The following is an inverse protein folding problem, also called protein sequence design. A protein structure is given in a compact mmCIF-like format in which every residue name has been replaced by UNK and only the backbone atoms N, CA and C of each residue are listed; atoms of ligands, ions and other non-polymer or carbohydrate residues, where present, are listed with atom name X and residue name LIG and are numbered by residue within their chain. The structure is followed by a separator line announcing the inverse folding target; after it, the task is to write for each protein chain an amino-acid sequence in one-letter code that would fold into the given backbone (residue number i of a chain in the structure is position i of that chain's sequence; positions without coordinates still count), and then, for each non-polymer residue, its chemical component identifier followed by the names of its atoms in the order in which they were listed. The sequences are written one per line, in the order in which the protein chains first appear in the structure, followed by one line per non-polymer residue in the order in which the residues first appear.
data_IF_949667986490
#
_entry.id   IF_949667986490
#
_cell.length_a   1.000
_cell.length_b   1.000
_cell.length_c   1.000
_cell.angle_alpha   90.00
_cell.angle_beta   90.00
_cell.angle_gamma   90.00
#
_symmetry.space_group_name_H-M   'P 1'
#
loop_
_entity.id
_entity.type
_entity.pdbx_description
1 polymer ?
#
# COMPACT_ATOMS: atom_id res chain seq x y z
N UNK A 1 -27.31 2.78 29.05
CA UNK A 1 -26.28 3.27 27.80
C UNK A 1 -24.85 2.05 28.29
N UNK A 2 -24.92 1.06 27.68
CA UNK A 2 -24.22 -0.01 27.38
C UNK A 2 -22.78 1.04 26.41
N UNK A 3 -21.81 0.95 26.92
CA UNK A 3 -20.54 1.08 25.79
C UNK A 3 -20.20 0.37 24.88
N UNK A 4 -19.81 0.86 23.95
CA UNK A 4 -19.66 -0.05 23.00
C UNK A 4 -18.38 -1.22 22.88
N UNK A 5 -18.94 -2.35 22.49
CA UNK A 5 -17.79 -3.37 22.45
C UNK A 5 -16.30 -2.66 22.45
N UNK A 6 -15.21 -2.94 22.82
CA UNK A 6 -13.25 -2.27 22.05
C UNK A 6 -13.26 -3.52 21.42
N UNK A 7 -13.27 -3.73 20.14
CA UNK A 7 -13.01 -4.88 19.60
C UNK A 7 -11.40 -4.64 19.25
N UNK A 8 -10.99 -5.60 19.78
CA UNK A 8 -9.24 -5.61 19.30
C UNK A 8 -9.17 -5.46 17.81
N UNK A 9 -9.15 -4.57 16.27
CA UNK A 9 -8.86 -4.36 15.72
C UNK A 9 -8.05 -5.31 14.94
N UNK A 10 -8.56 -5.46 13.51
CA UNK A 10 -7.74 -6.37 12.53
C UNK A 10 -6.73 -6.01 11.97
N UNK A 11 -5.53 -5.41 12.47
CA UNK A 11 -4.27 -4.68 12.53
C UNK A 11 -3.54 -5.81 13.39
N UNK A 12 -4.31 -6.43 14.31
CA UNK A 12 -3.82 -8.00 14.97
C UNK A 12 -3.47 -9.42 14.30
N UNK A 13 -3.97 -9.32 13.03
CA UNK A 13 -4.62 -10.34 12.06
C UNK A 13 -3.06 -10.63 11.16
N UNK A 14 -3.14 -11.97 11.29
CA UNK A 14 -1.49 -12.16 9.98
C UNK A 14 -1.90 -12.03 8.74
N UNK A 15 -0.94 -11.10 8.10
CA UNK A 15 -0.94 -10.81 6.97
C UNK A 15 -1.90 -11.30 5.79
N UNK A 16 -1.75 -12.66 5.54
CA UNK A 16 -2.29 -13.23 4.69
C UNK A 16 -3.91 -13.41 4.71
N UNK A 17 -4.34 -13.14 6.16
CA UNK A 17 -6.19 -12.50 6.72
C UNK A 17 -6.20 -11.54 6.06
N UNK A 18 -5.47 -10.54 6.45
CA UNK A 18 -5.85 -9.05 5.91
C UNK A 18 -5.93 -8.82 4.37
N UNK A 19 -5.29 -9.33 3.83
CA UNK A 19 -5.24 -9.70 1.61
C UNK A 19 -6.44 -10.69 1.64
N UNK A 20 -6.92 -11.51 2.12
CA UNK A 20 -8.24 -12.22 2.17
C UNK A 20 -9.31 -11.20 2.50
N UNK A 21 -8.73 -10.59 3.47
CA UNK A 21 -10.20 -9.92 4.04
C UNK A 21 -10.55 -8.36 2.88
N UNK A 22 -9.27 -7.63 2.83
CA UNK A 22 -9.15 -6.40 1.66
C UNK A 22 -9.79 -7.23 -0.15
N UNK A 23 -9.43 -8.28 0.12
CA UNK A 23 -9.95 -8.79 -1.44
C UNK A 23 -11.43 -9.15 -1.06
N UNK A 24 -12.33 -9.80 -0.30
CA UNK A 24 -13.43 -9.42 0.33
C UNK A 24 -14.07 -8.74 0.72
N UNK A 25 -13.78 -7.17 1.19
CA UNK A 25 -14.67 -5.97 1.50
C UNK A 25 -14.48 -5.50 -0.07
N UNK A 26 -13.66 -5.55 -1.14
CA UNK A 26 -13.87 -4.64 -1.97
C UNK A 26 -15.00 -5.53 -3.08
N UNK A 27 -15.27 -7.00 -2.98
CA UNK A 27 -16.10 -8.12 -4.13
C UNK A 27 -17.41 -7.62 -2.71
N UNK A 28 -17.38 -7.15 -1.53
CA UNK A 28 -18.58 -6.71 -0.62
C UNK A 28 -19.68 -5.71 -1.18
N UNK A 29 -18.60 -4.58 -1.73
CA UNK A 29 -19.38 -3.44 -2.59
C UNK A 29 -19.94 -3.79 -4.05
N UNK A 30 -19.61 -4.99 -4.31
CA UNK A 30 -19.91 -5.07 -5.67
C UNK A 30 -21.11 -6.42 -5.46
N UNK A 31 -21.31 -7.02 -4.63
CA UNK A 31 -22.51 -8.03 -4.25
C UNK A 31 -22.49 -8.51 -2.96
N UNK A 32 -23.44 -8.15 -2.00
CA UNK A 32 -23.50 -8.71 -0.82
C UNK A 32 -23.84 -10.51 -1.02
N UNK A 33 -24.72 -10.78 -1.51
CA UNK A 33 -24.82 -12.10 -2.25
C UNK A 33 -24.15 -12.86 -2.44
N UNK A 34 -22.67 -12.46 -3.05
CA UNK A 34 -21.72 -12.86 -3.63
C UNK A 34 -20.06 -13.53 -2.48
N UNK A 35 -21.07 -13.33 -1.25
CA UNK A 35 -19.89 -13.69 -0.24
C UNK A 35 -20.07 -14.57 0.72
N UNK A 36 -21.11 -15.35 0.49
CA UNK A 36 -21.17 -16.42 1.18
C UNK A 36 -21.01 -17.63 1.03
N UNK A 37 -20.99 -17.85 -0.59
CA UNK A 37 -20.45 -19.43 -0.73
C UNK A 37 -18.48 -19.48 -0.97
N UNK A 38 -18.04 -18.11 -0.85
CA UNK A 38 -16.77 -17.90 -0.85
C UNK A 38 -15.99 -18.91 0.53
N UNK A 39 -16.77 -18.20 1.77
CA UNK A 39 -16.53 -18.76 3.09
C UNK A 39 -16.92 -20.23 3.36
N UNK A 40 -17.42 -20.65 2.85
CA UNK A 40 -17.60 -22.11 2.60
C UNK A 40 -16.18 -22.89 1.88
N UNK A 41 -15.49 -22.07 1.40
CA UNK A 41 -14.17 -22.96 0.49
C UNK A 41 -13.16 -23.15 1.33
N UNK A 42 -13.28 -21.99 2.55
CA UNK A 42 -11.61 -21.98 3.65
C UNK A 42 -11.71 -22.64 4.19
N UNK A 43 -10.51 -23.37 4.48
CA UNK A 43 -10.16 -24.31 5.65
C UNK A 43 -10.68 -24.19 6.54
N UNK A 44 -11.01 -25.22 7.84
CA UNK A 44 -11.85 -25.11 8.92
C UNK A 44 -11.20 -24.33 10.24
N UNK A 45 -9.42 -24.49 10.31
CA UNK A 45 -8.88 -23.35 10.83
C UNK A 45 -8.84 -21.79 10.73
N UNK A 46 -9.22 -21.55 9.60
CA UNK A 46 -9.81 -19.78 8.79
C UNK A 46 -10.58 -19.88 8.79
N UNK A 47 -11.86 -20.75 8.81
CA UNK A 47 -13.14 -20.26 8.50
C UNK A 47 -13.83 -18.92 9.49
N UNK A 48 -13.36 -19.73 10.99
CA UNK A 48 -14.04 -18.87 11.94
C UNK A 48 -13.29 -17.15 12.49
N UNK A 49 -11.63 -17.40 12.31
CA UNK A 49 -11.02 -16.10 12.48
C UNK A 49 -11.79 -14.95 10.82
N UNK A 50 -11.99 -15.49 10.02
CA UNK A 50 -12.94 -15.00 8.68
C UNK A 50 -13.86 -14.71 8.84
N UNK A 51 -14.76 -15.30 9.14
CA UNK A 51 -15.94 -14.76 9.50
C UNK A 51 -16.68 -14.11 10.66
N UNK A 52 -15.49 -13.31 11.90
CA UNK A 52 -15.08 -12.84 12.24
C UNK A 52 -14.91 -11.40 11.76
N UNK A 53 -13.96 -11.10 11.02
CA UNK A 53 -13.70 -9.98 10.81
C UNK A 53 -14.78 -9.44 9.89
N UNK A 54 -15.10 -10.53 8.55
CA UNK A 54 -16.26 -10.01 7.85
C UNK A 54 -17.10 -9.49 8.57
N UNK A 55 -17.89 -10.08 9.52
CA UNK A 55 -19.12 -9.42 10.40
C UNK A 55 -18.41 -7.77 10.75
N UNK A 56 -17.10 -7.57 11.26
CA UNK A 56 -16.93 -6.40 12.04
C UNK A 56 -16.45 -5.85 10.37
N UNK A 57 -15.95 -5.90 9.67
CA UNK A 57 -16.04 -5.01 8.38
C UNK A 57 -17.36 -4.85 7.79
N UNK A 58 -18.55 -5.88 7.63
CA UNK A 58 -19.65 -5.30 7.46
C UNK A 58 -20.29 -4.38 8.58
N UNK A 59 -19.74 -4.07 9.69
CA UNK A 59 -20.61 -3.32 10.66
C UNK A 59 -19.48 -1.91 10.96
N UNK A 60 -18.73 -2.00 10.85
CA UNK A 60 -18.26 -0.67 10.52
C UNK A 60 -17.15 -0.07 9.33
N UNK A 61 -17.38 -0.38 8.41
CA UNK A 61 -17.32 0.15 6.72
C UNK A 61 -15.64 -0.02 6.49
N UNK A 62 -15.50 0.05 5.32
CA UNK A 62 -13.97 0.24 4.28
C UNK A 62 -12.90 0.73 5.31
N UNK A 63 -13.18 1.81 6.31
CA UNK A 63 -11.84 2.06 7.38
C UNK A 63 -11.35 1.36 7.79
N UNK A 64 -11.81 -0.06 7.90
CA UNK A 64 -11.37 -0.82 9.63
C UNK A 64 -10.22 -2.00 8.99
N UNK A 65 -10.17 -1.82 7.29
CA UNK A 65 -9.14 -2.15 6.90
C UNK A 65 -7.74 -2.33 6.83
N UNK A 66 -7.76 -0.51 6.15
CA UNK A 66 -6.41 -0.36 7.04
C UNK A 66 -6.01 0.04 8.25
N UNK A 67 -4.58 -0.65 8.77
CA UNK A 67 -4.51 -0.04 10.49
C UNK A 67 -4.01 1.14 10.36
N UNK A 68 -4.67 1.68 11.17
CA UNK A 68 -4.30 3.48 11.90
C UNK A 68 -2.74 3.48 11.71
N UNK A 69 -2.21 3.84 10.70
CA UNK A 69 -0.91 4.44 10.97
C UNK A 69 -0.90 5.85 11.57
N UNK A 70 0.55 5.65 12.16
CA UNK A 70 1.23 6.82 13.24
C UNK A 70 2.00 7.55 12.63
N UNK A 71 3.02 8.55 12.98
CA UNK A 71 4.04 9.27 12.80
C UNK A 71 5.20 8.69 12.79
N UNK A 72 5.01 8.19 14.08
CA UNK A 72 6.65 7.27 13.89
C UNK A 72 6.83 5.78 13.10
N UNK A 73 5.73 5.59 12.56
CA UNK A 73 5.56 4.07 11.36
C UNK A 73 5.99 5.14 10.32
N UNK A 74 5.56 6.22 9.87
CA UNK A 74 5.52 6.72 8.70
C UNK A 74 7.03 7.27 8.70
N UNK A 75 8.16 7.65 9.38
CA UNK A 75 9.44 8.14 9.79
C UNK A 75 10.05 6.79 9.54
N UNK A 76 9.60 5.57 10.21
CA UNK A 76 10.60 4.71 10.28
C UNK A 76 10.27 3.77 8.68
N UNK A 77 9.57 3.95 8.15
CA UNK A 77 8.94 3.63 6.78
C UNK A 77 9.99 4.52 5.53
N UNK A 78 9.97 5.95 5.98
CA UNK A 78 10.55 6.82 5.19
C UNK A 78 12.63 6.10 6.00
N UNK A 79 12.81 5.73 6.46
CA UNK A 79 14.03 5.14 6.76
C UNK A 79 14.46 3.83 6.10
N UNK A 80 13.38 3.37 5.98
CA UNK A 80 13.74 1.83 5.18
C UNK A 80 13.59 2.10 3.56
N UNK A 81 12.76 3.45 3.18
CA UNK A 81 12.91 3.70 1.71
C UNK A 81 14.32 4.60 1.28
N UNK A 82 14.72 5.07 2.76
CA UNK A 82 16.17 5.83 2.21
C UNK A 82 17.63 4.56 2.00
N UNK A 83 16.96 3.28 2.39
CA UNK A 83 17.81 2.00 3.01
C UNK A 83 19.02 2.59 4.38
N UNK A 84 18.33 3.68 5.05
CA UNK A 84 19.18 4.03 6.21
C UNK A 84 19.17 3.32 7.35
N UNK A 85 17.60 2.21 7.82
CA UNK A 85 17.16 1.22 8.63
C UNK A 85 16.52 0.59 7.48
N UNK A 86 17.37 -0.82 7.37
CA UNK A 86 17.04 -2.17 6.65
C UNK A 86 16.52 -3.44 8.07
N UNK A 87 16.00 -2.59 9.34
CA UNK A 87 15.62 -3.83 10.15
C UNK A 87 14.27 -3.93 9.99
N UNK A 88 14.33 -5.51 10.44
CA UNK A 88 12.66 -5.74 10.41
C UNK A 88 11.78 -4.83 10.90
N UNK A 89 11.48 -4.18 11.74
CA UNK A 89 11.08 -3.38 12.52
C UNK A 89 10.87 -2.01 11.34
N UNK A 90 11.33 -1.33 10.48
CA UNK A 90 11.39 -0.89 9.50
C UNK A 90 10.15 -1.18 8.37
N UNK A 91 11.11 -2.43 7.54
CA UNK A 91 10.49 -3.20 6.90
C UNK A 91 8.86 -3.28 7.13
N UNK A 92 8.47 -3.62 8.53
CA UNK A 92 7.18 -4.12 8.72
C UNK A 92 6.60 -2.36 8.71
N UNK A 93 6.82 -1.88 9.22
CA UNK A 93 7.07 -0.10 9.08
C UNK A 93 6.33 0.04 7.70
N UNK A 94 7.55 0.36 6.61
CA UNK A 94 7.17 0.07 5.22
C UNK A 94 6.20 -0.53 4.56
N UNK A 95 6.46 -1.66 5.23
CA UNK A 95 4.89 -2.97 4.44
C UNK A 95 3.14 -2.10 4.54
N UNK A 96 3.55 -1.71 5.94
CA UNK A 96 1.82 -0.76 6.10
C UNK A 96 1.92 0.38 5.87
N UNK A 97 2.38 1.17 5.87
CA UNK A 97 2.63 3.02 5.37
C UNK A 97 2.23 2.54 4.07
N UNK A 98 3.40 1.86 3.32
CA UNK A 98 2.66 1.64 1.68
C UNK A 98 1.30 1.25 1.65
N UNK A 99 1.11 0.08 2.17
CA UNK A 99 -0.30 -0.72 1.85
C UNK A 99 -1.35 0.65 2.68
N UNK A 100 -1.36 1.52 3.45
CA UNK A 100 -2.52 2.33 3.84
C UNK A 100 -1.95 3.43 2.51
N UNK A 101 -1.09 3.95 2.26
CA UNK A 101 -0.82 5.10 0.98
C UNK A 101 -1.59 4.70 -0.67
N UNK A 102 -1.72 3.57 -0.65
CA UNK A 102 -1.73 2.89 -1.52
C UNK A 102 -3.12 2.83 -1.47
N UNK A 103 -3.92 2.52 -0.32
CA UNK A 103 -5.58 2.30 -0.07
C UNK A 103 -6.08 4.07 -0.29
N UNK A 104 -5.78 4.97 0.49
CA UNK A 104 -5.50 6.27 0.33
C UNK A 104 -5.88 6.39 -1.23
N UNK A 105 -4.83 6.24 -1.62
CA UNK A 105 -4.96 6.44 -3.80
C UNK A 105 -6.11 5.90 -4.17
N UNK A 106 -5.74 4.61 -3.81
CA UNK A 106 -6.79 4.34 -4.39
C UNK A 106 -8.47 4.13 -4.18
N UNK A 107 -8.72 4.34 -3.46
CA UNK A 107 -10.00 5.22 -2.83
C UNK A 107 -10.37 6.43 -3.49
N UNK A 108 -9.67 6.96 -3.37
CA UNK A 108 -9.93 8.71 -4.40
C UNK A 108 -10.75 8.45 -5.84
N UNK A 109 -10.23 7.36 -6.35
CA UNK A 109 -9.74 6.99 -7.78
C UNK A 109 -10.74 5.82 -7.94
N UNK A 110 -11.73 5.45 -7.20
CA UNK A 110 -12.66 4.32 -7.53
C UNK A 110 -11.82 3.08 -8.81
N UNK A 111 -10.42 2.76 -7.81
CA UNK A 111 -9.50 1.89 -8.73
C UNK A 111 -9.48 0.62 -8.23
N UNK A 112 -10.38 -0.60 -9.33
CA UNK A 112 -10.30 -1.48 -8.96
C UNK A 112 -8.92 -2.97 -8.69
N UNK A 113 -8.06 -2.13 -8.11
CA UNK A 113 -6.81 -2.85 -7.50
C UNK A 113 -6.60 -3.05 -6.24
N UNK A 114 -6.02 -4.12 -6.19
CA UNK A 114 -5.89 -5.11 -4.56
C UNK A 114 -4.24 -4.54 -4.49
N UNK A 115 -3.71 -4.07 -2.97
CA UNK A 115 -2.60 -4.92 -2.80
C UNK A 115 -2.49 -5.70 -2.32
N UNK A 116 -1.54 -6.78 -2.31
CA UNK A 116 -1.37 -7.91 -1.25
C UNK A 116 -0.19 -7.50 -0.21
N UNK A 117 -0.22 -6.98 1.23
CA UNK A 117 0.63 -6.77 1.98
C UNK A 117 1.81 -8.06 1.97
N UNK A 118 0.95 -9.17 2.03
CA UNK A 118 2.06 -10.65 2.18
C UNK A 118 3.11 -10.74 0.78
N UNK A 119 2.76 -10.21 -0.13
CA UNK A 119 3.90 -9.88 -0.97
C UNK A 119 4.90 -9.31 -1.12
N UNK A 120 4.12 -8.00 -0.75
CA UNK A 120 4.82 -6.53 -0.17
C UNK A 120 5.73 -6.64 0.73
N UNK A 121 5.53 -6.96 1.72
CA UNK A 121 6.07 -7.74 2.72
C UNK A 121 7.77 -8.70 2.84
N UNK A 122 7.31 -9.76 1.33
CA UNK A 122 8.25 -10.88 1.15
C UNK A 122 9.45 -10.16 0.48
N UNK A 123 8.65 -9.06 -0.69
CA UNK A 123 9.58 -8.50 -1.33
C UNK A 123 10.47 -7.35 -0.85
N UNK A 124 9.93 -6.44 0.18
CA UNK A 124 10.70 -5.55 0.58
C UNK A 124 11.72 -6.54 1.66
N UNK A 125 11.69 -7.72 2.31
CA UNK A 125 12.34 -8.71 2.78
C UNK A 125 13.92 -8.95 2.08
N UNK A 126 13.55 -9.11 0.71
CA UNK A 126 14.59 -9.53 -0.32
C UNK A 126 15.26 -8.16 -0.69
N UNK A 127 14.70 -7.44 -0.82
CA UNK A 127 15.31 -6.00 -1.14
C UNK A 127 16.78 -5.68 0.49
N UNK A 128 16.10 -5.74 1.22
CA UNK A 128 16.24 -5.47 2.45
C UNK A 128 17.56 -5.97 2.76
N UNK A 129 17.84 -7.17 1.65
CA UNK A 129 18.94 -7.96 1.75
C UNK A 129 20.20 -8.22 1.03
N UNK A 130 20.10 -6.95 -0.24
CA UNK A 130 20.45 -7.10 -1.46
C UNK A 130 21.40 -5.07 -1.07
N UNK A 131 22.54 -5.33 -1.60
CA UNK A 131 23.56 -4.13 -1.62
C UNK A 131 23.68 -3.48 -0.87
N UNK A 132 24.63 -2.37 -1.28
CA UNK A 132 24.83 -1.29 -0.32
C UNK A 132 24.15 0.32 -0.87
N UNK A 133 23.08 -0.27 -1.77
CA UNK A 133 22.48 1.48 -2.20
C UNK A 133 21.93 1.69 -1.32
N UNK A 134 21.86 3.37 -1.20
CA UNK A 134 20.96 4.04 -0.22
C UNK A 134 20.44 5.20 -1.06
N UNK A 135 19.64 6.38 -0.41
CA UNK A 135 18.70 7.55 -0.83
C UNK A 135 17.69 7.24 -1.93
N UNK A 136 17.52 8.04 -2.95
CA UNK A 136 16.87 7.95 -4.23
C UNK A 136 17.34 6.41 -4.77
N UNK A 137 18.51 5.88 -4.76
CA UNK A 137 18.84 4.49 -5.63
C UNK A 137 17.91 3.34 -4.77
N UNK A 138 18.14 3.30 -3.51
CA UNK A 138 17.36 2.23 -3.10
C UNK A 138 16.46 2.53 -3.40
N UNK A 139 15.45 2.92 -2.80
CA UNK A 139 14.10 3.49 -3.18
C UNK A 139 13.71 3.32 -4.79
N UNK A 140 14.55 3.59 -6.57
CA UNK A 140 14.28 3.18 -7.14
C UNK A 140 13.99 2.00 -7.56
N UNK A 141 15.51 1.26 -7.14
CA UNK A 141 15.34 -0.64 -6.75
C UNK A 141 14.20 -0.98 -5.65
N UNK A 142 13.70 -0.66 -5.23
CA UNK A 142 12.61 -0.62 -4.24
C UNK A 142 10.83 -1.08 -4.99
N UNK A 143 11.04 0.12 -5.83
CA UNK A 143 9.91 0.73 -6.74
C UNK A 143 9.53 -0.48 -7.90
N UNK A 144 11.10 -0.77 -8.65
CA UNK A 144 10.95 -1.34 -9.83
C UNK A 144 10.89 -2.51 -9.35
N UNK A 145 11.30 -3.06 -8.17
CA UNK A 145 10.86 -4.57 -8.02
C UNK A 145 9.68 -5.09 -7.14
N UNK A 146 8.77 -3.86 -7.13
CA UNK A 146 7.73 -3.96 -6.40
C UNK A 146 6.74 -3.91 -7.60
N UNK A 147 6.71 -3.09 -8.95
CA UNK A 147 6.47 -2.76 -10.39
C UNK A 147 6.20 -3.97 -11.12
N UNK A 148 7.80 -4.70 -10.61
CA UNK A 148 7.95 -5.94 -11.61
C UNK A 148 6.82 -7.34 -10.62
N UNK A 149 6.69 -7.04 -9.21
CA UNK A 149 6.35 -8.32 -9.15
C UNK A 149 4.31 -8.10 -8.94
N UNK A 150 3.94 -9.23 -8.44
CA UNK A 150 2.42 -9.28 -8.21
C UNK A 150 2.04 -8.80 -7.37
N UNK A 151 2.61 -7.85 -6.77
CA UNK A 151 2.21 -7.29 -5.17
C UNK A 151 1.31 -6.43 -5.18
N UNK A 152 0.81 -5.91 -6.67
CA UNK A 152 -0.04 -5.11 -6.86
C UNK A 152 -1.08 -5.65 -8.29
N UNK A 153 -2.57 -6.21 -7.52
CA UNK A 153 -2.83 -7.15 -8.70
C UNK A 153 -4.43 -6.63 -8.76
N UNK A 154 -5.44 -7.18 -9.92
CA UNK A 154 -6.72 -6.83 -10.17
C UNK A 154 -7.83 -7.49 -9.56
N UNK A 155 -8.43 -7.25 -9.04
CA UNK A 155 -9.96 -8.29 -8.49
C UNK A 155 -10.45 -9.09 -9.65
N UNK A 156 -10.45 -10.50 -8.80
CA UNK A 156 -10.65 -11.26 -10.05
C UNK A 156 -12.08 -10.78 -10.38
N UNK A 157 -12.66 -11.41 -11.86
CA UNK A 157 -13.85 -11.35 -12.22
C UNK A 157 -14.48 -10.16 -12.97
N UNK A 158 -12.97 -8.96 -12.80
CA UNK A 158 -13.72 -7.55 -13.59
C UNK A 158 -13.25 -8.09 -15.05
N UNK A 159 -13.86 -7.47 -16.06
CA UNK A 159 -13.41 -7.59 -17.41
C UNK A 159 -11.86 -6.89 -17.67
N UNK A 160 -11.57 -7.99 -18.34
CA UNK A 160 -9.70 -7.47 -18.81
C UNK A 160 -10.11 -6.45 -20.10
N UNK A 161 -10.02 -5.34 -19.71
CA UNK A 161 -9.96 -3.89 -20.39
C UNK A 161 -9.86 -2.63 -19.97
N UNK A 162 -8.50 -2.40 -19.46
CA UNK A 162 -7.97 -1.31 -19.63
C UNK A 162 -6.49 -1.35 -18.89
N UNK A 163 -5.73 -1.49 -19.34
CA UNK A 163 -4.31 -1.22 -18.96
C UNK A 163 -4.42 -0.03 -18.10
N UNK A 164 -3.85 -0.32 -16.71
CA UNK A 164 -4.00 1.02 -15.61
C UNK A 164 -2.80 1.77 -15.71
N UNK A 165 -2.64 3.23 -16.41
CA UNK A 165 -1.79 3.73 -15.82
C UNK A 165 -1.39 4.32 -14.93
N UNK A 166 -1.93 4.11 -13.97
CA UNK A 166 -1.95 5.31 -12.86
C UNK A 166 -1.20 3.91 -11.67
N UNK A 167 -1.01 2.64 -11.64
CA UNK A 167 -0.51 2.12 -10.77
C UNK A 167 1.27 2.57 -10.44
N UNK A 168 1.89 2.87 -12.13
CA UNK A 168 3.13 3.63 -12.04
C UNK A 168 3.15 4.96 -11.59
N UNK A 169 2.40 5.46 -11.66
CA UNK A 169 2.35 7.08 -10.60
C UNK A 169 1.87 6.84 -9.52
N UNK A 170 0.92 5.73 -8.76
CA UNK A 170 0.82 5.78 -7.43
C UNK A 170 2.03 4.92 -6.87
N UNK A 171 3.05 4.02 -7.39
CA UNK A 171 4.16 3.40 -6.96
C UNK A 171 5.22 5.26 -7.24
N UNK A 172 5.40 6.09 -7.94
CA UNK A 172 5.95 6.60 -7.93
C UNK A 172 5.89 7.69 -6.89
N UNK A 173 4.52 8.09 -6.49
CA UNK A 173 3.69 8.82 -5.54
C UNK A 173 4.23 8.41 -3.84
N UNK A 174 3.94 7.24 -3.87
CA UNK A 174 4.54 6.96 -2.65
C UNK A 174 5.91 6.68 -2.51
N UNK A 175 6.47 6.60 -3.70
CA UNK A 175 8.11 6.34 -3.03
C UNK A 175 8.43 7.95 -2.99
N UNK A 176 8.26 8.94 -3.46
CA UNK A 176 8.53 10.25 -3.92
C UNK A 176 7.82 10.92 -2.76
N UNK A 177 6.87 10.43 -2.16
CA UNK A 177 6.29 11.02 -0.70
C UNK A 177 7.35 10.65 0.42
N UNK A 178 7.51 9.08 0.82
CA UNK A 178 8.47 8.63 1.42
C UNK A 178 10.02 9.52 1.46
N UNK A 179 10.44 9.88 0.56
CA UNK A 179 11.40 10.62 0.29
C UNK A 179 11.95 12.13 0.35
N UNK A 180 10.52 12.70 1.00
CA UNK A 180 10.19 14.23 0.99
C UNK A 180 10.40 14.58 2.08
N UNK A 181 10.28 15.54 2.57
CA UNK A 181 10.63 16.71 4.11
C UNK A 181 8.97 15.62 4.33
N UNK A 182 9.21 15.57 6.21
CA UNK A 182 8.09 15.21 6.81
C UNK A 182 7.02 15.77 7.14
N UNK A 183 6.04 15.77 7.12
CA UNK A 183 4.72 16.83 7.77
C UNK A 183 5.14 16.93 9.45
N UNK A 184 4.07 17.32 9.92
CA UNK A 184 3.88 17.80 11.51
C UNK A 184 2.59 16.77 12.14
N UNK A 185 2.16 16.54 11.08
CA UNK A 185 0.52 15.22 11.64
C UNK A 185 0.55 14.57 10.53
N UNK A 186 -0.80 13.31 10.76
CA UNK A 186 -0.95 12.50 9.15
C UNK A 186 -1.56 13.38 8.82
N UNK A 187 -2.92 14.45 9.06
CA UNK A 187 -3.58 15.54 8.28
C UNK A 187 -2.09 15.86 7.18
N UNK A 188 -0.93 16.34 7.24
CA UNK A 188 -0.50 17.22 6.85
C UNK A 188 0.33 16.02 5.52
N UNK A 189 0.69 15.13 6.17
CA UNK A 189 1.29 13.45 5.44
C UNK A 189 0.08 13.54 4.38
N UNK A 190 -1.14 13.22 4.65
CA UNK A 190 -2.13 12.57 3.73
C UNK A 190 -1.87 14.04 2.80
N UNK A 191 -2.35 15.38 3.11
CA UNK A 191 -2.41 16.16 1.82
C UNK A 191 -0.98 16.46 0.99
N UNK A 192 -0.10 16.18 1.84
CA UNK A 192 1.73 15.71 1.14
C UNK A 192 1.65 14.57 -0.31
N UNK A 193 1.20 13.78 0.69
CA UNK A 193 0.87 12.84 -0.37
C UNK A 193 0.24 12.92 -1.26
N UNK A 194 -1.50 13.52 -1.37
CA UNK A 194 -2.14 13.90 -2.51
C UNK A 194 -1.32 14.94 -3.25
N UNK A 195 -0.74 16.12 -2.60
CA UNK A 195 0.18 17.06 -3.64
C UNK A 195 1.38 16.62 -4.47
N UNK A 196 1.94 15.32 -3.83
CA UNK A 196 3.12 14.42 -4.42
C UNK A 196 2.05 14.13 -5.76
N UNK A 197 1.31 12.95 -6.08
CA UNK A 197 0.29 12.49 -7.23
C UNK A 197 0.35 13.29 -7.84
N UNK A 198 -0.32 14.97 -7.63
CA UNK A 198 -0.55 16.17 -7.90
C UNK A 198 0.97 16.32 -9.42
N UNK A 199 1.44 16.77 -8.28
CA UNK A 199 3.00 16.84 -9.25
C UNK A 199 3.53 15.87 -10.12
N UNK A 200 3.78 14.81 -9.55
CA UNK A 200 3.86 13.33 -10.50
C UNK A 200 3.43 13.76 -11.51
N UNK A 201 1.86 13.58 -11.66
CA UNK A 201 0.92 13.51 -12.71
C UNK A 201 1.65 15.12 -13.87
N UNK A 202 1.35 16.20 -13.67
CA UNK A 202 1.63 17.34 -14.08
C UNK A 202 3.10 17.05 -15.31
N UNK A 203 3.98 16.09 -13.91
CA UNK A 203 5.28 15.88 -14.65
C UNK A 203 5.70 14.94 -15.61
N UNK A 204 4.94 14.06 -15.59
CA UNK A 204 4.59 12.45 -16.47
C UNK A 204 3.80 13.01 -17.37
N UNK A 205 3.06 14.18 -18.23
CA UNK A 205 3.03 14.76 -19.39
C UNK A 205 4.19 15.56 -19.95
N UNK A 206 5.33 15.75 -19.16
CA UNK A 206 6.85 16.48 -20.04
C UNK A 206 7.95 15.38 -19.82
N UNK A 207 8.00 14.35 -19.24
CA UNK A 207 9.26 13.68 -18.71
C UNK A 207 9.25 11.98 -19.53
N UNK A 208 10.31 12.01 -19.85
CA UNK A 208 10.40 10.19 -20.61
C UNK A 208 9.76 9.22 -19.66
N UNK A 209 10.19 8.06 -19.38
CA UNK A 209 9.24 7.52 -19.15
C UNK A 209 10.28 6.88 -18.14
N UNK A 210 9.81 7.40 -16.60
CA UNK A 210 11.10 6.98 -15.45
C UNK A 210 11.77 5.36 -15.38
N UNK A 211 10.57 4.75 -15.55
CA UNK A 211 11.06 3.35 -15.41
C UNK A 211 12.12 2.84 -16.42
N UNK A 212 12.48 3.68 -17.29
CA UNK A 212 13.17 3.08 -18.38
C UNK A 212 14.58 2.04 -17.78
N UNK A 213 15.61 3.18 -17.28
CA UNK A 213 16.34 3.08 -16.53
C UNK A 213 16.72 3.32 -14.84
N UNK A 214 17.26 2.26 -14.20
CA UNK A 214 17.10 2.53 -12.61
C UNK A 214 17.58 3.75 -12.47
N UNK A 215 19.09 4.46 -12.86
CA UNK A 215 19.53 5.59 -12.85
C UNK A 215 18.76 6.90 -13.47
N UNK A 216 17.66 6.58 -14.29
CA UNK A 216 16.59 7.66 -14.37
C UNK A 216 15.67 7.80 -13.47
N UNK A 217 14.77 6.59 -12.64
CA UNK A 217 14.08 6.81 -11.87
C UNK A 217 14.41 7.69 -10.58
N UNK A 218 15.64 6.77 -10.22
CA UNK A 218 16.70 7.52 -9.14
C UNK A 218 17.00 9.06 -8.73
N UNK A 219 16.88 9.37 -10.55
CA UNK A 219 16.95 11.02 -10.88
C UNK A 219 16.03 11.63 -10.41
N UNK A 220 14.74 10.98 -11.12
CA UNK A 220 13.54 11.41 -10.89
C UNK A 220 13.15 11.59 -9.92
N UNK A 221 13.40 10.41 -8.72
CA UNK A 221 12.77 10.50 -7.92
C UNK A 221 13.52 11.74 -6.37
N UNK A 222 14.77 11.81 -6.78
CA UNK A 222 15.60 12.76 -5.96
C UNK A 222 14.61 14.15 -6.55
N UNK A 223 14.91 14.34 -7.38
CA UNK A 223 14.23 16.06 -8.00
C UNK A 223 12.84 15.97 -7.48
N UNK A 224 12.05 15.13 -7.35
CA UNK A 224 10.61 15.60 -7.32
C UNK A 224 10.84 15.62 -5.77
N UNK A 225 11.13 14.58 -4.67
CA UNK A 225 11.30 15.33 -3.76
C UNK A 225 11.58 16.28 -3.13
N UNK A 226 12.81 16.77 -4.05
CA UNK A 226 13.21 18.27 -3.52
C UNK A 226 12.17 19.36 -3.54
N UNK A 227 11.38 19.00 -4.06
CA UNK A 227 10.63 19.92 -4.34
C UNK A 227 9.21 19.93 -3.82
N UNK A 228 9.24 19.28 -3.04
CA UNK A 228 8.13 19.05 -1.76
C UNK A 228 8.68 19.04 -0.35
#
# INVERSE_FOLDING_TARGET
MTRPPTFRFLPDLPMPIRDALRGVASLADATEDALEPASKLLPEPLREPFHSALKSVEQAGKRLISAPIDMTQIATAAQFMTGADRGSAARRACTSVFVYAWEHLATEQNEPVLISETILADRLGHIAKAGDLTGADFAAQVVMDLRASSVIGRMPGLPRGATHPDTDLHLLSVATWLLAARGDSIEDEEHLLDMTVALIRAMAGHAGDPFADPVDLSRFLTDTSAHL
#
